data_IF_632334854530
#
_entry.id   IF_632334854530
#
_cell.length_a   1.000
_cell.length_b   1.000
_cell.length_c   1.000
_cell.angle_alpha   90.00
_cell.angle_beta   90.00
_cell.angle_gamma   90.00
#
_symmetry.space_group_name_H-M   'P 1'
#
loop_
_entity.id
_entity.type
_entity.pdbx_description
1 polymer ?
#
# COMPACT_ATOMS: atom_id res chain seq x y z
N UNK A 1 -13.73 21.21 -1.07
CA UNK A 1 -13.35 19.90 -1.51
C UNK A 1 -13.46 19.00 -0.38
N UNK A 2 -14.06 17.91 -0.56
CA UNK A 2 -13.69 16.81 0.47
C UNK A 2 -12.68 15.38 -0.56
N UNK A 3 -12.14 14.94 -0.20
CA UNK A 3 -12.10 13.50 -0.93
C UNK A 3 -12.39 12.74 -0.01
N UNK A 4 -13.04 11.43 -0.55
CA UNK A 4 -13.83 10.46 0.07
C UNK A 4 -13.84 8.84 -0.40
N UNK A 5 -13.69 8.26 0.31
CA UNK A 5 -13.25 6.94 -0.21
C UNK A 5 -12.71 6.05 0.76
N UNK A 6 -12.54 4.43 0.32
CA UNK A 6 -11.56 3.57 0.96
C UNK A 6 -10.24 2.96 -0.09
N UNK A 7 -9.58 1.79 0.72
CA UNK A 7 -8.48 1.74 -0.09
C UNK A 7 -8.81 1.57 -1.92
N UNK A 8 -10.31 1.13 -1.99
CA UNK A 8 -10.35 0.31 -2.94
C UNK A 8 -11.47 1.14 -4.45
N UNK A 9 -12.02 2.53 -3.81
CA UNK A 9 -12.55 3.75 -4.48
C UNK A 9 -12.43 4.68 -4.12
N UNK A 10 -11.91 5.97 -3.90
CA UNK A 10 -12.18 7.12 -3.98
C UNK A 10 -12.80 8.25 -4.90
N UNK A 11 -13.75 9.33 -4.60
CA UNK A 11 -14.32 9.83 -5.40
C UNK A 11 -14.30 11.58 -4.69
N UNK A 12 -14.37 12.66 -5.16
CA UNK A 12 -14.37 13.89 -4.85
C UNK A 12 -15.84 14.38 -4.68
N UNK A 13 -16.18 15.69 -3.22
CA UNK A 13 -17.41 16.18 -2.84
C UNK A 13 -17.13 17.66 -2.75
N UNK A 14 -17.79 17.96 -2.58
CA UNK A 14 -18.44 19.23 -2.30
C UNK A 14 -18.39 19.37 -1.08
N UNK A 15 -18.60 20.71 -0.33
CA UNK A 15 -18.63 20.71 1.08
C UNK A 15 -19.85 20.16 1.86
N UNK A 16 -20.86 19.90 0.79
CA UNK A 16 -22.41 20.16 1.29
C UNK A 16 -22.62 18.39 0.53
N UNK A 17 -21.54 17.78 -0.34
CA UNK A 17 -22.24 16.47 -0.23
C UNK A 17 -21.86 16.03 -1.60
N UNK A 18 -22.27 17.20 -2.76
CA UNK A 18 -22.16 16.24 -4.20
C UNK A 18 -20.91 15.56 -4.53
N UNK A 19 -20.91 14.68 -5.51
CA UNK A 19 -20.25 14.36 -6.44
C UNK A 19 -19.53 15.06 -7.35
N UNK A 20 -17.59 15.52 -7.49
CA UNK A 20 -17.32 15.70 -8.79
C UNK A 20 -16.20 15.29 -9.06
N UNK A 21 -16.07 15.60 -10.33
CA UNK A 21 -14.65 14.88 -11.35
C UNK A 21 -13.94 15.67 -11.91
N UNK A 22 -12.71 16.27 -11.46
CA UNK A 22 -11.76 16.24 -12.54
C UNK A 22 -11.43 16.32 -13.56
N UNK A 23 -11.92 16.95 -14.47
CA UNK A 23 -11.77 16.75 -15.66
C UNK A 23 -9.91 17.19 -16.64
N UNK A 24 -9.69 16.46 -18.00
CA UNK A 24 -8.15 17.13 -18.58
C UNK A 24 -8.43 18.70 -18.52
N UNK A 25 -9.35 19.51 -18.70
CA UNK A 25 -9.02 20.99 -18.61
C UNK A 25 -8.76 21.68 -17.34
N UNK A 26 -8.31 20.89 -16.14
CA UNK A 26 -8.08 20.40 -14.80
C UNK A 26 -9.05 21.22 -13.57
N UNK A 27 -10.58 21.31 -14.31
CA UNK A 27 -11.56 22.05 -13.74
C UNK A 27 -12.29 20.87 -12.99
N UNK A 28 -13.35 21.32 -12.55
CA UNK A 28 -14.18 20.22 -11.56
C UNK A 28 -15.34 20.56 -11.88
N UNK A 29 -15.67 19.36 -11.98
CA UNK A 29 -17.47 19.34 -12.46
C UNK A 29 -18.47 18.08 -11.62
N UNK A 30 -19.49 18.59 -11.99
CA UNK A 30 -20.75 18.34 -11.19
C UNK A 30 -21.04 16.63 -11.40
N UNK A 31 -20.94 15.52 -11.00
CA UNK A 31 -21.47 13.86 -11.60
C UNK A 31 -23.10 14.13 -11.32
N UNK A 32 -23.69 13.65 -12.44
CA UNK A 32 -25.32 13.28 -12.14
C UNK A 32 -25.96 12.27 -12.20
N UNK A 33 -26.19 11.28 -11.60
CA UNK A 33 -26.81 10.25 -12.10
C UNK A 33 -27.77 10.00 -13.49
N UNK A 34 -27.55 8.79 -14.20
CA UNK A 34 -27.93 8.92 -15.09
C UNK A 34 -27.86 7.13 -14.99
N UNK A 35 -29.36 6.45 -15.65
CA UNK A 35 -29.38 5.13 -15.95
C UNK A 35 -28.34 4.29 -14.93
N UNK A 36 -28.65 4.53 -13.67
CA UNK A 36 -28.09 3.97 -12.31
C UNK A 36 -26.33 3.91 -12.33
N UNK A 37 -25.63 5.17 -13.50
CA UNK A 37 -24.03 5.38 -13.40
C UNK A 37 -24.11 6.52 -13.13
N UNK A 38 -22.89 7.69 -12.45
CA UNK A 38 -22.25 8.91 -12.23
C UNK A 38 -21.95 8.83 -13.92
N UNK A 39 -23.08 10.04 -14.40
CA UNK A 39 -22.10 10.89 -15.53
C UNK A 39 -22.07 12.35 -15.57
N UNK A 40 -20.45 12.63 -15.36
CA UNK A 40 -20.24 14.63 -16.04
C UNK A 40 -21.29 14.70 -16.54
N UNK A 41 -21.79 15.94 -15.41
CA UNK A 41 -22.64 17.11 -16.08
C UNK A 41 -21.59 18.16 -16.89
N UNK A 42 -22.17 19.34 -18.06
CA UNK A 42 -21.49 20.18 -18.19
C UNK A 42 -21.05 21.25 -16.71
N UNK A 43 -21.79 21.31 -16.02
CA UNK A 43 -21.53 22.37 -14.65
C UNK A 43 -20.50 22.13 -14.29
N UNK A 44 -19.74 23.45 -14.43
CA UNK A 44 -18.42 23.26 -13.54
C UNK A 44 -18.62 23.81 -12.39
N UNK A 45 -17.83 22.72 -10.72
CA UNK A 45 -18.12 23.29 -9.74
C UNK A 45 -17.27 24.32 -9.12
N UNK A 46 -17.50 25.15 -8.78
CA UNK A 46 -16.72 25.97 -8.09
C UNK A 46 -16.73 26.56 -6.45
N UNK A 47 -15.97 26.77 -5.57
CA UNK A 47 -16.28 27.59 -4.23
C UNK A 47 -16.77 28.50 -3.88
N UNK A 48 -17.44 29.26 -4.61
CA UNK A 48 -18.63 30.05 -4.52
C UNK A 48 -19.55 29.58 -5.81
N UNK A 49 -20.52 29.12 -5.45
CA UNK A 49 -22.30 28.79 -6.49
C UNK A 49 -22.50 30.10 -6.76
N UNK A 50 -22.46 30.32 -8.11
CA UNK A 50 -23.36 31.12 -8.57
C UNK A 50 -24.80 30.59 -8.46
N UNK A 51 -26.18 31.91 -9.00
CA UNK A 51 -27.13 31.17 -8.98
C UNK A 51 -27.66 30.21 -10.06
N UNK A 52 -26.87 29.73 -11.42
CA UNK A 52 -27.01 28.59 -12.22
C UNK A 52 -26.40 26.96 -11.81
N UNK A 53 -25.32 27.31 -11.31
CA UNK A 53 -24.44 25.77 -10.32
C UNK A 53 -25.52 25.79 -8.70
N UNK A 54 -25.87 26.68 -8.46
CA UNK A 54 -27.43 26.40 -7.58
C UNK A 54 -28.62 26.08 -7.53
N UNK A 55 -29.15 26.37 -9.14
CA UNK A 55 -30.30 25.25 -9.47
C UNK A 55 -30.02 24.07 -10.41
N UNK A 56 -28.78 23.84 -10.53
CA UNK A 56 -28.28 22.72 -11.29
C UNK A 56 -28.24 21.51 -9.98
N UNK A 57 -27.03 22.04 -9.19
CA UNK A 57 -27.28 21.26 -8.06
C UNK A 57 -28.94 20.70 -7.05
N UNK A 58 -29.87 21.63 -7.52
CA UNK A 58 -31.04 21.31 -6.73
C UNK A 58 -31.61 20.36 -7.69
N UNK A 59 -31.14 19.78 -9.03
CA UNK A 59 -31.57 18.72 -10.07
C UNK A 59 -31.00 17.48 -9.66
N UNK A 60 -30.21 17.72 -9.29
CA UNK A 60 -29.41 16.13 -8.90
C UNK A 60 -30.19 15.82 -7.90
N UNK A 61 -30.60 14.26 -7.91
CA UNK A 61 -31.26 13.40 -7.35
C UNK A 61 -30.06 13.00 -6.07
N UNK A 62 -30.53 13.22 -5.34
CA UNK A 62 -29.53 12.72 -4.27
C UNK A 62 -29.70 11.03 -4.16
N UNK A 63 -30.40 11.07 -4.08
CA UNK A 63 -30.70 9.46 -3.42
C UNK A 63 -30.01 8.43 -4.23
N UNK A 64 -30.54 8.67 -6.14
CA UNK A 64 -29.80 8.20 -7.01
C UNK A 64 -28.53 8.42 -7.57
N UNK A 65 -27.81 9.27 -6.75
CA UNK A 65 -26.58 9.11 -6.53
C UNK A 65 -25.80 8.74 -6.00
N UNK A 66 -26.07 8.78 -4.61
CA UNK A 66 -26.04 7.87 -3.54
C UNK A 66 -26.10 6.10 -3.80
N UNK A 67 -27.14 5.61 -4.66
CA UNK A 67 -27.14 4.33 -5.18
C UNK A 67 -26.42 3.81 -6.18
N UNK A 68 -25.84 5.22 -7.10
CA UNK A 68 -25.07 4.77 -8.15
C UNK A 68 -23.87 4.55 -7.89
N UNK A 69 -22.86 5.62 -6.92
CA UNK A 69 -21.75 5.11 -5.56
C UNK A 69 -21.72 3.84 -5.16
N UNK A 70 -22.97 3.64 -4.84
CA UNK A 70 -22.54 1.91 -3.93
C UNK A 70 -22.59 1.14 -4.72
N UNK A 71 -23.50 1.24 -6.32
CA UNK A 71 -23.02 0.35 -7.49
C UNK A 71 -21.91 -0.07 -8.11
N UNK A 72 -21.13 0.99 -8.02
CA UNK A 72 -20.02 1.55 -8.84
C UNK A 72 -18.93 0.59 -7.16
N UNK A 73 -18.92 1.22 -6.22
CA UNK A 73 -17.86 0.35 -5.27
C UNK A 73 -17.82 -0.70 -5.25
N UNK A 74 -19.16 -1.58 -5.56
CA UNK A 74 -19.09 -2.89 -5.17
C UNK A 74 -18.82 -3.39 -6.59
N UNK A 75 -18.59 -3.05 -7.79
CA UNK A 75 -18.18 -3.01 -9.32
C UNK A 75 -17.00 -2.93 -9.09
N UNK A 76 -16.45 -2.29 -8.15
CA UNK A 76 -15.14 -1.84 -8.66
C UNK A 76 -14.25 -3.21 -8.32
N UNK A 77 -13.48 -3.72 -9.03
CA UNK A 77 -12.78 -5.24 -8.46
C UNK A 77 -11.80 -4.93 -7.21
N UNK A 78 -12.71 -5.82 -6.22
CA UNK A 78 -11.81 -5.74 -5.14
C UNK A 78 -10.18 -6.01 -5.37
N UNK A 79 -9.26 -5.40 -5.60
CA UNK A 79 -7.74 -5.36 -5.74
C UNK A 79 -7.32 -6.00 -4.46
N UNK A 80 -7.29 -7.16 -3.90
CA UNK A 80 -6.59 -7.77 -2.98
C UNK A 80 -5.66 -7.42 -3.26
N UNK A 81 -4.75 -6.75 -2.85
CA UNK A 81 -3.96 -5.76 -2.66
C UNK A 81 -2.31 -7.02 -2.29
N UNK A 82 -3.20 -8.07 -1.54
CA UNK A 82 -2.49 -9.41 -1.80
C UNK A 82 -2.29 -9.54 -2.87
N UNK A 83 -1.11 -10.11 -3.33
CA UNK A 83 -0.75 -11.01 -4.52
C UNK A 83 -1.14 -12.26 -3.28
N UNK A 84 -1.57 -12.84 -3.90
CA UNK A 84 -1.70 -14.72 -3.58
C UNK A 84 -0.68 -14.70 -2.89
N UNK A 85 -0.13 -14.73 -1.80
CA UNK A 85 0.63 -15.14 -0.82
C UNK A 85 0.54 -16.22 -0.59
N UNK A 86 1.08 -17.51 -1.45
CA UNK A 86 1.72 -18.35 -1.64
C UNK A 86 2.12 -18.99 -0.18
N UNK A 87 2.92 -18.05 0.14
CA UNK A 87 3.75 -17.82 1.87
C UNK A 87 2.77 -17.56 3.12
N UNK A 88 2.53 -19.21 3.68
CA UNK A 88 1.47 -19.24 5.03
C UNK A 88 2.06 -17.77 5.68
N UNK A 89 0.72 -17.41 6.14
CA UNK A 89 0.89 -16.40 6.93
C UNK A 89 0.57 -16.73 8.68
N UNK A 90 0.25 -18.06 8.84
CA UNK A 90 -0.17 -18.59 10.16
C UNK A 90 0.97 -19.69 10.73
N UNK A 91 0.76 -20.23 11.94
CA UNK A 91 1.73 -21.43 12.44
C UNK A 91 3.38 -21.20 12.45
N UNK A 92 4.01 -22.06 12.65
CA UNK A 92 5.56 -22.05 12.68
C UNK A 92 5.74 -22.65 10.77
N UNK A 93 6.99 -21.51 10.85
CA UNK A 93 7.10 -21.40 9.33
C UNK A 93 8.86 -21.06 9.22
N UNK A 94 9.26 -21.67 7.87
CA UNK A 94 10.71 -21.85 8.36
C UNK A 94 11.41 -20.40 7.37
N UNK A 95 11.76 -19.81 7.53
CA UNK A 95 12.39 -18.91 5.93
C UNK A 95 14.20 -18.91 6.23
N UNK A 96 14.58 -19.07 5.03
CA UNK A 96 16.23 -19.41 4.58
C UNK A 96 16.30 -17.86 4.51
N UNK A 97 17.64 -17.14 5.13
CA UNK A 97 18.01 -16.45 5.24
C UNK A 97 19.74 -16.39 4.60
N UNK A 98 20.11 -15.94 3.39
CA UNK A 98 21.87 -15.95 3.13
C UNK A 98 22.33 -14.92 2.99
N UNK A 99 23.24 -14.94 3.84
CA UNK A 99 24.33 -14.08 4.18
C UNK A 99 25.21 -13.78 3.16
N UNK A 100 25.19 -12.66 2.04
CA UNK A 100 26.21 -12.92 0.97
C UNK A 100 27.29 -11.45 1.22
N UNK A 101 28.96 -12.00 0.94
CA UNK A 101 29.45 -10.61 0.78
C UNK A 101 29.75 -10.51 -0.42
N UNK A 102 30.43 -9.43 -1.17
CA UNK A 102 31.22 -9.39 -2.68
C UNK A 102 32.48 -9.56 -2.29
N UNK A 103 33.23 -9.56 -3.80
CA UNK A 103 34.44 -9.87 -3.48
C UNK A 103 35.30 -8.95 -3.51
N UNK A 104 35.07 -7.45 -2.85
CA UNK A 104 35.34 -6.69 -2.78
C UNK A 104 34.97 -5.87 -1.11
N UNK A 105 33.93 -6.45 -0.82
CA UNK A 105 33.13 -5.51 0.45
C UNK A 105 32.67 -7.28 1.11
N UNK A 106 33.30 -6.69 2.56
CA UNK A 106 33.23 -7.90 3.55
C UNK A 106 32.03 -7.51 4.72
N UNK A 107 31.63 -8.48 5.22
CA UNK A 107 31.01 -7.94 6.05
C UNK A 107 31.91 -7.46 7.70
N UNK A 108 31.55 -6.66 8.41
CA UNK A 108 32.08 -5.78 9.36
C UNK A 108 31.96 -6.73 10.89
N UNK A 109 31.04 -7.39 10.79
CA UNK A 109 30.74 -7.98 12.24
C UNK A 109 31.80 -9.42 12.24
N UNK A 110 32.83 -9.48 13.45
CA UNK A 110 33.42 -10.44 13.49
C UNK A 110 33.04 -11.79 12.97
N UNK A 111 31.80 -11.97 13.71
CA UNK A 111 30.93 -13.24 13.54
C UNK A 111 29.52 -13.26 13.05
N UNK A 112 29.44 -12.54 11.92
CA UNK A 112 28.16 -12.46 11.15
C UNK A 112 26.91 -12.91 11.20
N UNK A 113 27.68 -14.42 11.46
CA UNK A 113 26.79 -15.67 10.75
C UNK A 113 25.77 -16.01 12.54
N UNK A 114 26.82 -15.60 13.92
CA UNK A 114 25.82 -15.87 14.98
C UNK A 114 25.14 -14.37 15.13
N UNK A 115 25.56 -13.16 14.85
CA UNK A 115 25.02 -11.70 15.00
C UNK A 115 23.64 -12.14 14.37
N UNK A 116 23.84 -12.06 12.96
CA UNK A 116 22.23 -11.83 12.81
C UNK A 116 21.44 -13.06 12.53
N UNK A 117 21.39 -14.35 13.12
CA UNK A 117 20.85 -15.54 13.64
C UNK A 117 20.56 -14.73 14.92
N UNK A 118 20.95 -14.50 15.69
CA UNK A 118 20.31 -13.71 16.96
C UNK A 118 19.34 -12.50 16.43
N UNK A 119 20.09 -11.72 15.81
CA UNK A 119 18.95 -10.31 15.46
C UNK A 119 17.60 -10.77 14.51
N UNK A 120 17.64 -11.82 13.99
CA UNK A 120 16.74 -12.93 13.59
C UNK A 120 15.66 -13.44 14.44
N UNK A 121 16.32 -14.23 15.59
CA UNK A 121 15.57 -15.38 15.93
C UNK A 121 15.52 -15.17 17.63
N UNK A 122 16.42 -14.73 18.10
CA UNK A 122 16.92 -14.33 19.54
C UNK A 122 15.99 -13.40 20.43
N UNK A 123 14.63 -14.44 21.05
CA UNK A 123 13.93 -13.87 22.29
C UNK A 123 14.78 -12.46 22.59
N UNK A 124 14.06 -11.19 22.78
CA UNK A 124 14.79 -10.11 23.58
C UNK A 124 15.91 -9.91 22.86
N UNK A 125 16.47 -9.51 21.51
CA UNK A 125 17.98 -8.71 20.82
C UNK A 125 18.01 -7.74 21.23
N UNK A 126 19.27 -7.61 21.98
CA UNK A 126 19.25 -5.91 22.36
C UNK A 126 20.38 -5.36 22.01
N UNK A 127 21.18 -6.11 20.70
CA UNK A 127 22.29 -5.41 20.65
C UNK A 127 21.98 -4.44 19.60
N UNK A 128 23.24 -3.32 19.42
CA UNK A 128 23.10 -2.21 18.25
C UNK A 128 22.14 -1.24 18.44
N UNK A 129 21.48 -1.61 19.54
CA UNK A 129 19.96 -0.86 20.25
C UNK A 129 18.58 -1.41 19.76
N UNK A 130 18.99 -2.92 19.28
CA UNK A 130 17.51 -3.73 19.06
C UNK A 130 16.68 -3.44 20.35
N UNK A 131 15.43 -3.82 20.16
CA UNK A 131 14.48 -4.11 21.21
C UNK A 131 13.74 -5.13 21.00
N UNK A 132 14.25 -5.96 20.03
CA UNK A 132 13.90 -7.38 20.18
C UNK A 132 14.22 -7.69 18.97
N UNK A 133 14.24 -9.43 18.45
CA UNK A 133 14.70 -9.96 16.89
C UNK A 133 13.55 -9.68 15.48
N UNK A 134 14.11 -9.98 14.49
CA UNK A 134 12.60 -10.13 13.73
C UNK A 134 11.54 -10.77 13.90
N UNK A 135 12.03 -12.03 14.38
CA UNK A 135 10.66 -13.27 14.99
C UNK A 135 10.53 -12.24 16.24
N UNK A 136 10.34 -11.76 17.06
CA UNK A 136 10.22 -11.34 18.25
C UNK A 136 8.57 -10.30 17.70
N UNK A 137 9.18 -9.30 16.55
CA UNK A 137 8.22 -8.23 15.79
C UNK A 137 7.12 -9.04 15.24
N UNK A 138 7.36 -10.27 14.65
CA UNK A 138 6.29 -10.71 13.87
C UNK A 138 5.55 -11.65 14.98
N UNK A 139 6.15 -12.07 16.43
CA UNK A 139 5.20 -12.92 16.96
C UNK A 139 4.26 -11.90 17.88
N UNK A 140 4.94 -10.90 18.22
CA UNK A 140 3.77 -9.17 19.04
C UNK A 140 2.86 -8.71 17.71
N UNK A 141 3.75 -8.57 16.73
CA UNK A 141 2.15 -8.01 15.83
C UNK A 141 1.32 -9.20 15.26
N UNK A 142 1.39 -10.33 15.42
CA UNK A 142 0.64 -11.15 14.82
C UNK A 142 -0.34 -11.78 16.40
N UNK A 143 -0.15 -11.50 17.42
CA UNK A 143 -0.41 -12.22 18.90
C UNK A 143 -0.18 -13.49 18.71
N UNK A 144 1.28 -14.11 18.35
CA UNK A 144 1.41 -15.20 18.10
C UNK A 144 1.15 -16.06 17.29
N UNK A 145 0.41 -15.52 16.51
CA UNK A 145 -0.19 -16.73 15.09
C UNK A 145 0.46 -16.99 13.93
N UNK A 146 1.65 -15.67 14.35
CA UNK A 146 2.68 -15.89 12.80
C UNK A 146 4.28 -16.11 13.51
N UNK A 147 4.61 -17.22 13.54
CA UNK A 147 5.97 -17.73 14.33
C UNK A 147 6.96 -18.38 13.50
N UNK A 148 7.87 -17.14 12.57
CA UNK A 148 8.89 -17.54 11.83
C UNK A 148 10.24 -17.82 12.34
N UNK A 149 10.39 -18.68 12.08
CA UNK A 149 11.77 -19.12 12.47
C UNK A 149 13.08 -18.56 11.15
N UNK A 150 14.04 -18.00 11.35
CA UNK A 150 15.00 -17.63 10.07
C UNK A 150 16.45 -18.83 10.19
N UNK A 151 16.43 -19.40 9.27
CA UNK A 151 17.25 -20.16 9.12
C UNK A 151 18.48 -19.69 8.04
N UNK A 152 19.42 -19.07 8.91
CA UNK A 152 20.93 -18.19 8.20
C UNK A 152 22.11 -19.40 7.78
N UNK A 153 22.56 -18.98 6.50
CA UNK A 153 23.17 -19.56 5.67
C UNK A 153 24.19 -18.51 5.54
N UNK A 154 25.85 -18.89 5.51
CA UNK A 154 27.11 -17.97 4.98
C UNK A 154 27.70 -17.14 6.29
N UNK A 155 28.49 -16.26 6.00
CA UNK A 155 28.67 -15.75 5.19
C UNK A 155 28.72 -16.74 3.61
N UNK A 156 28.30 -15.76 2.82
CA UNK A 156 29.18 -16.65 1.11
C UNK A 156 29.27 -15.42 0.40
N UNK A 157 30.27 -15.79 0.06
CA UNK A 157 31.51 -14.91 -0.83
C UNK A 157 31.05 -14.80 -2.35
N UNK A 158 30.36 -14.14 -2.85
CA UNK A 158 29.75 -13.73 -4.35
C UNK A 158 31.27 -14.00 -5.72
N UNK A 159 31.31 -14.09 -6.52
CA UNK A 159 32.30 -14.24 -7.70
C UNK A 159 32.90 -12.90 -7.99
N UNK A 160 31.85 -11.75 -7.62
CA UNK A 160 32.03 -10.54 -8.56
C UNK A 160 31.81 -9.15 -7.10
N UNK A 161 32.96 -8.48 -8.05
CA UNK A 161 32.59 -7.19 -6.62
C UNK A 161 30.97 -6.43 -6.84
N UNK A 162 30.97 -5.41 -6.04
CA UNK A 162 29.74 -5.38 -5.00
C UNK A 162 28.93 -4.30 -6.62
N UNK A 163 29.94 -3.65 -7.43
CA UNK A 163 28.98 -2.98 -8.56
C UNK A 163 28.44 -3.58 -9.59
N UNK A 164 29.26 -4.81 -9.81
CA UNK A 164 28.34 -5.93 -11.05
C UNK A 164 27.12 -6.36 -10.79
N UNK A 165 26.67 -6.40 -9.34
CA UNK A 165 25.86 -6.69 -8.74
C UNK A 165 24.24 -5.53 -8.75
N UNK A 166 25.03 -4.20 -8.23
CA UNK A 166 24.35 -3.19 -7.93
C UNK A 166 24.11 -2.21 -8.67
N UNK A 167 24.83 -2.34 -10.31
CA UNK A 167 24.62 -1.27 -11.09
C UNK A 167 23.60 -1.56 -11.96
N UNK A 168 22.52 0.06 -11.30
CA UNK A 168 21.32 0.42 -12.42
C UNK A 168 21.56 0.76 -13.69
N UNK A 169 21.42 -0.04 -14.29
CA UNK A 169 21.41 0.18 -15.89
C UNK A 169 19.89 0.91 -16.01
N UNK A 170 19.97 1.86 -16.73
CA UNK A 170 18.78 2.72 -16.87
C UNK A 170 17.92 2.46 -17.83
N UNK A 171 17.45 0.99 -17.37
CA UNK A 171 15.97 0.40 -18.25
C UNK A 171 15.17 0.45 -16.68
N UNK A 172 13.90 1.21 -16.30
CA UNK A 172 12.84 0.33 -15.89
C UNK A 172 12.27 -0.70 -14.60
#
# INVERSE_FOLDING_TARGET
MRLQGDEHYHYCTTSDGYVIEKASDGFFYYMQPESGRLVRSAVRATDSRDASEAAFVRTIDREAMVSAIDVQTRRSPRRSSALPSTFPTKGEIRGAVILVEYSDVSFTVPDAHNEFSRMLNEKGYSNYGGTGSARDWFMDNSMGEFQPTFDVYGPVRLPHPRAYYGENKSSG
#
